data_IF_835733568044
#
_entry.id   IF_835733568044
#
_cell.length_a   1.000
_cell.length_b   1.000
_cell.length_c   1.000
_cell.angle_alpha   90.00
_cell.angle_beta   90.00
_cell.angle_gamma   90.00
#
_symmetry.space_group_name_H-M   'P 1'
#
loop_
_entity.id
_entity.type
_entity.pdbx_description
1 polymer ?
#
# COMPACT_ATOMS: atom_id res chain seq x y z
N UNK A 1 32.02 7.07 -17.99
CA UNK A 1 31.53 8.34 -18.34
C UNK A 1 30.23 8.97 -17.38
N UNK A 2 29.70 10.59 -17.55
CA UNK A 2 28.56 11.26 -17.53
C UNK A 2 27.72 11.49 -18.61
N UNK A 3 26.45 10.83 -18.16
CA UNK A 3 25.15 11.32 -18.97
C UNK A 3 24.75 12.02 -18.64
N UNK A 4 23.65 12.40 -19.06
CA UNK A 4 22.68 13.42 -19.28
C UNK A 4 21.97 13.26 -17.44
N UNK A 5 21.98 12.31 -16.96
CA UNK A 5 21.42 12.08 -16.08
C UNK A 5 21.87 12.34 -14.95
N UNK A 6 23.33 12.43 -14.90
CA UNK A 6 24.25 12.91 -13.96
C UNK A 6 23.95 13.98 -13.38
N UNK A 7 22.94 14.93 -14.52
CA UNK A 7 23.37 16.94 -13.95
C UNK A 7 21.67 16.73 -13.54
N UNK A 8 20.79 15.93 -13.58
CA UNK A 8 19.53 16.13 -13.03
C UNK A 8 19.19 15.62 -11.61
N UNK A 9 19.00 15.85 -10.12
CA UNK A 9 19.11 15.32 -9.01
C UNK A 9 18.34 14.83 -8.85
N UNK A 10 17.17 14.15 -9.82
CA UNK A 10 16.16 13.14 -9.36
C UNK A 10 15.46 12.26 -10.41
N UNK A 11 14.55 11.41 -10.34
CA UNK A 11 13.78 11.27 -11.68
C UNK A 11 13.11 12.25 -11.82
N UNK A 12 12.84 12.68 -13.52
CA UNK A 12 12.09 13.62 -13.83
C UNK A 12 10.86 12.70 -14.92
N UNK A 13 9.96 13.33 -15.31
CA UNK A 13 9.03 12.90 -16.07
C UNK A 13 9.13 14.09 -17.65
N UNK A 14 9.35 13.77 -18.86
CA UNK A 14 9.16 14.21 -19.49
C UNK A 14 8.29 13.75 -20.80
N UNK A 15 7.40 14.67 -21.41
CA UNK A 15 6.29 14.31 -22.11
C UNK A 15 6.50 13.90 -23.14
N UNK A 16 8.02 14.07 -24.06
CA UNK A 16 8.64 13.34 -25.03
C UNK A 16 8.72 11.94 -24.82
N UNK A 17 8.70 11.06 -23.47
CA UNK A 17 8.97 10.04 -23.27
C UNK A 17 7.51 9.38 -23.85
N UNK A 18 6.43 9.97 -23.92
CA UNK A 18 5.88 9.21 -24.57
C UNK A 18 5.43 9.08 -25.96
N UNK A 19 5.84 10.02 -26.33
CA UNK A 19 6.53 9.55 -28.43
C UNK A 19 7.30 8.92 -28.39
N UNK A 20 8.77 8.67 -27.21
CA UNK A 20 9.57 7.57 -28.17
C UNK A 20 8.77 6.43 -27.49
N UNK A 21 7.66 6.51 -26.37
CA UNK A 21 7.37 4.96 -26.17
C UNK A 21 6.41 4.72 -26.97
N UNK A 22 6.11 4.89 -28.25
CA UNK A 22 5.01 5.11 -28.93
C UNK A 22 6.05 4.80 -30.45
N UNK A 23 7.36 5.00 -30.19
CA UNK A 23 8.52 4.71 -31.62
C UNK A 23 8.26 5.87 -32.34
N UNK A 24 7.97 6.67 -31.68
CA UNK A 24 8.19 8.32 -31.97
C UNK A 24 9.60 8.92 -32.07
N UNK A 25 10.27 9.54 -32.46
CA UNK A 25 11.70 11.19 -32.12
C UNK A 25 10.88 11.63 -31.34
N UNK A 26 11.05 11.52 -29.98
CA UNK A 26 10.96 12.75 -28.66
C UNK A 26 12.05 13.66 -28.33
N UNK A 27 11.80 15.15 -28.05
CA UNK A 27 12.70 15.89 -28.11
C UNK A 27 12.12 16.36 -26.50
N UNK A 28 12.92 16.49 -25.35
CA UNK A 28 13.04 17.55 -24.34
C UNK A 28 14.05 18.02 -24.14
N UNK A 29 13.40 19.78 -23.96
CA UNK A 29 14.71 20.81 -23.55
C UNK A 29 13.88 21.13 -22.15
N UNK A 30 14.92 20.41 -20.73
CA UNK A 30 15.38 20.25 -19.85
C UNK A 30 16.75 21.52 -18.90
N UNK A 31 16.11 22.16 -17.98
CA UNK A 31 17.27 22.80 -17.11
C UNK A 31 17.80 21.68 -16.43
N UNK A 32 19.10 21.85 -16.57
CA UNK A 32 19.89 20.89 -15.64
C UNK A 32 20.26 21.42 -14.29
N UNK A 33 20.58 20.76 -13.37
CA UNK A 33 21.37 21.13 -11.92
C UNK A 33 19.85 21.69 -11.13
N UNK A 34 18.84 21.10 -11.94
CA UNK A 34 16.94 21.30 -11.46
C UNK A 34 16.42 20.45 -10.28
N UNK A 35 16.54 21.25 -9.29
CA UNK A 35 15.79 19.89 -7.88
C UNK A 35 14.30 19.58 -8.06
N UNK A 36 13.30 21.06 -8.93
CA UNK A 36 12.31 20.97 -8.89
C UNK A 36 11.50 20.96 -7.49
N UNK A 37 12.37 21.73 -6.22
CA UNK A 37 11.51 21.56 -5.05
C UNK A 37 10.33 22.61 -4.93
N UNK A 38 9.98 23.56 -5.72
CA UNK A 38 8.99 23.99 -5.27
C UNK A 38 7.80 23.73 -6.37
N UNK A 39 8.25 22.33 -7.55
CA UNK A 39 7.01 22.17 -8.26
C UNK A 39 5.68 21.26 -7.66
N UNK A 40 4.73 21.58 -8.10
CA UNK A 40 3.75 20.68 -7.20
C UNK A 40 3.04 20.97 -5.78
N UNK A 41 3.74 22.02 -5.23
CA UNK A 41 3.66 22.95 -3.89
C UNK A 41 3.04 24.33 -4.05
N UNK A 42 2.17 24.90 -3.17
CA UNK A 42 1.57 25.73 -2.93
C UNK A 42 2.92 27.01 -3.21
N UNK A 43 4.15 26.68 -3.34
CA UNK A 43 5.19 27.24 -3.45
C UNK A 43 5.56 28.03 -4.98
N UNK A 44 5.05 27.07 -6.02
CA UNK A 44 5.19 26.75 -7.41
C UNK A 44 4.10 27.93 -7.93
N UNK A 45 5.24 29.25 -7.83
CA UNK A 45 4.37 30.78 -7.61
C UNK A 45 5.25 31.45 -8.88
N UNK A 46 4.53 32.17 -9.54
CA UNK A 46 4.80 32.97 -10.43
C UNK A 46 5.89 34.33 -10.26
N UNK A 47 5.75 35.01 -9.23
CA UNK A 47 6.82 35.60 -8.37
C UNK A 47 8.24 35.01 -8.18
N UNK A 48 8.10 33.59 -7.78
CA UNK A 48 9.77 32.67 -7.78
C UNK A 48 10.38 32.91 -8.90
N UNK A 49 9.52 32.89 -10.63
CA UNK A 49 10.08 32.79 -11.50
C UNK A 49 10.83 34.48 -11.70
N UNK A 50 12.40 34.15 -12.38
CA UNK A 50 12.94 35.24 -12.74
C UNK A 50 12.26 35.49 -14.24
N UNK A 51 11.21 36.24 -14.29
CA UNK A 51 10.87 36.42 -16.06
C UNK A 51 10.84 37.83 -16.48
N UNK A 52 11.92 38.86 -15.92
CA UNK A 52 12.29 40.00 -16.36
C UNK A 52 12.98 40.14 -17.52
N UNK A 53 13.31 40.96 -18.28
CA UNK A 53 14.02 41.01 -19.55
C UNK A 53 15.51 41.04 -19.70
N UNK A 54 15.91 40.11 -20.03
CA UNK A 54 17.21 38.93 -19.74
C UNK A 54 17.55 38.24 -18.61
N UNK A 55 16.04 37.94 -17.87
CA UNK A 55 16.20 36.81 -17.07
C UNK A 55 16.14 35.52 -17.53
N UNK A 56 16.10 34.96 -16.52
CA UNK A 56 16.32 33.28 -16.69
C UNK A 56 15.17 32.69 -17.93
N UNK A 57 13.98 33.03 -17.50
CA UNK A 57 13.31 32.36 -18.25
C UNK A 57 13.01 33.11 -19.87
N UNK A 58 13.72 34.19 -19.79
CA UNK A 58 13.74 35.44 -21.37
C UNK A 58 14.44 34.36 -21.73
N UNK A 59 16.47 33.99 -21.58
CA UNK A 59 17.26 33.48 -21.80
C UNK A 59 16.80 32.39 -22.24
N UNK A 60 16.07 31.01 -21.53
CA UNK A 60 15.95 29.79 -21.71
C UNK A 60 14.75 30.14 -23.09
N UNK A 61 13.94 30.91 -23.04
CA UNK A 61 13.10 31.27 -24.24
C UNK A 61 13.40 31.08 -25.60
N UNK A 62 14.58 32.86 -25.11
CA UNK A 62 14.83 33.16 -26.98
C UNK A 62 15.79 32.23 -27.28
N UNK A 63 16.74 31.68 -26.63
CA UNK A 63 17.44 30.24 -26.83
C UNK A 63 16.84 29.28 -28.07
N UNK A 64 15.53 28.50 -26.83
CA UNK A 64 14.73 27.71 -27.51
C UNK A 64 13.76 27.99 -28.86
N UNK A 65 13.53 29.61 -28.80
CA UNK A 65 13.06 29.62 -30.34
C UNK A 65 14.20 29.86 -31.04
N UNK A 66 15.30 30.05 -31.06
CA UNK A 66 16.58 30.31 -32.17
C UNK A 66 16.95 28.82 -32.70
N UNK A 67 16.94 27.79 -31.70
CA UNK A 67 17.14 26.51 -32.17
C UNK A 67 16.00 25.88 -32.79
N UNK A 68 14.46 26.09 -32.74
CA UNK A 68 13.55 25.58 -33.02
C UNK A 68 13.25 25.99 -34.32
N UNK A 69 13.60 27.79 -34.73
CA UNK A 69 13.44 28.03 -36.17
C UNK A 69 14.62 27.26 -36.87
N UNK A 70 15.62 26.98 -36.67
CA UNK A 70 17.01 26.66 -37.14
C UNK A 70 16.38 25.27 -37.39
N UNK A 71 16.19 23.99 -36.44
CA UNK A 71 15.59 23.14 -36.41
C UNK A 71 14.60 22.57 -37.44
N UNK A 72 13.75 23.18 -37.88
CA UNK A 72 12.56 23.48 -38.32
C UNK A 72 12.78 23.44 -40.33
N UNK A 73 13.97 24.39 -40.75
CA UNK A 73 14.63 24.81 -41.40
C UNK A 73 15.34 24.10 -41.83
N UNK A 74 16.23 23.05 -41.49
CA UNK A 74 17.25 22.36 -41.65
C UNK A 74 16.88 21.40 -42.79
N UNK A 75 17.13 20.98 -43.40
CA UNK A 75 16.53 19.52 -44.79
C UNK A 75 17.47 18.75 -43.99
N UNK A 76 18.44 18.71 -43.39
CA UNK A 76 19.26 17.39 -42.81
C UNK A 76 18.94 17.37 -41.38
N UNK A 77 17.65 17.86 -40.62
CA UNK A 77 17.19 17.74 -38.99
C UNK A 77 17.26 15.81 -38.72
N UNK A 78 17.79 15.57 -38.08
CA UNK A 78 17.29 13.99 -37.82
C UNK A 78 16.31 13.90 -37.49
N UNK A 79 15.06 12.74 -38.33
CA UNK A 79 13.95 12.54 -37.92
C UNK A 79 13.34 11.48 -37.45
N UNK A 80 14.79 10.77 -37.53
CA UNK A 80 14.23 9.06 -37.45
C UNK A 80 15.16 8.25 -36.89
N UNK A 81 15.70 8.61 -35.43
CA UNK A 81 15.62 7.88 -34.36
C UNK A 81 14.99 6.65 -34.25
N UNK A 82 15.30 5.59 -34.46
CA UNK A 82 15.13 4.33 -34.46
C UNK A 82 15.02 3.49 -32.71
N UNK A 83 14.01 4.05 -32.56
CA UNK A 83 13.21 3.65 -31.08
C UNK A 83 12.04 2.54 -31.27
N UNK A 84 12.29 1.76 -30.17
CA UNK A 84 11.17 0.83 -30.25
C UNK A 84 9.88 1.22 -30.01
N UNK A 85 8.65 0.64 -30.15
CA UNK A 85 7.39 0.58 -29.89
C UNK A 85 6.78 -0.39 -28.36
N UNK A 86 7.07 0.70 -27.70
CA UNK A 86 6.47 -0.49 -26.13
C UNK A 86 5.21 0.73 -26.07
N UNK A 87 4.44 1.34 -26.51
CA UNK A 87 2.97 1.88 -25.90
C UNK A 87 1.83 0.66 -26.07
N UNK A 88 1.48 0.88 -25.37
CA UNK A 88 -0.09 -0.31 -24.58
C UNK A 88 -1.30 0.61 -24.35
N UNK A 89 -2.20 0.72 -24.67
CA UNK A 89 -3.69 1.05 -24.60
C UNK A 89 -4.23 -0.48 -23.65
N UNK A 90 -4.37 0.24 -22.34
CA UNK A 90 -4.90 -0.83 -21.64
C UNK A 90 -7.15 -0.40 -21.62
N UNK A 91 -8.08 -1.69 -22.54
CA UNK A 91 -9.39 -1.31 -22.06
C UNK A 91 -10.09 -2.35 -20.86
N UNK A 92 -10.77 -1.80 -20.04
CA UNK A 92 -10.92 -2.95 -19.32
C UNK A 92 -12.50 -2.17 -18.94
N UNK A 93 -13.56 -3.04 -18.35
CA UNK A 93 -14.22 -3.18 -17.18
C UNK A 93 -14.41 -3.54 -15.76
N UNK A 94 -15.20 -2.88 -15.06
CA UNK A 94 -15.08 -2.68 -13.51
C UNK A 94 -16.77 -3.03 -13.23
N UNK A 95 -16.88 -4.39 -12.39
CA UNK A 95 -18.09 -5.56 -12.23
C UNK A 95 -17.88 -5.58 -10.91
N UNK A 96 -19.01 -5.94 -10.70
CA UNK A 96 -19.45 -6.34 -9.41
C UNK A 96 -19.54 -7.96 -9.48
N UNK A 97 -19.60 -8.94 -8.40
CA UNK A 97 -20.53 -10.18 -8.30
C UNK A 97 -21.49 -10.18 -7.79
N UNK A 98 -22.69 -10.84 -8.58
CA UNK A 98 -24.02 -11.19 -7.90
C UNK A 98 -24.04 -12.30 -8.34
N UNK A 99 -24.74 -13.23 -7.15
CA UNK A 99 -24.89 -14.68 -7.28
C UNK A 99 -26.75 -15.12 -7.89
N UNK A 100 -27.01 -13.67 -7.65
CA UNK A 100 -28.29 -13.79 -8.18
C UNK A 100 -28.85 -13.29 -9.45
N UNK A 101 -27.90 -12.82 -10.01
CA UNK A 101 -27.42 -12.48 -12.01
C UNK A 101 -26.85 -13.38 -12.37
N UNK A 102 -25.78 -13.89 -12.15
CA UNK A 102 -24.92 -14.40 -12.74
C UNK A 102 -23.54 -15.36 -11.96
N UNK A 103 -23.04 -16.52 -12.75
CA UNK A 103 -22.28 -17.66 -11.93
C UNK A 103 -20.69 -16.61 -12.20
N UNK A 104 -20.77 -15.64 -13.11
CA UNK A 104 -19.47 -14.93 -13.15
C UNK A 104 -19.51 -13.47 -13.27
N UNK A 105 -18.63 -12.87 -12.25
CA UNK A 105 -19.03 -11.02 -12.07
C UNK A 105 -19.15 -10.48 -13.11
N UNK A 106 -20.10 -10.10 -13.22
CA UNK A 106 -20.88 -9.06 -14.76
C UNK A 106 -21.57 -7.91 -14.39
N UNK A 107 -22.27 -7.77 -13.21
CA UNK A 107 -22.86 -6.51 -12.72
C UNK A 107 -22.27 -5.28 -13.05
N UNK A 108 -22.52 -4.20 -13.68
CA UNK A 108 -21.59 -3.25 -13.96
C UNK A 108 -21.78 -2.36 -13.26
N UNK A 109 -20.40 -1.76 -12.46
CA UNK A 109 -20.33 -0.65 -11.69
C UNK A 109 -19.96 1.07 -12.18
N UNK A 110 -20.84 1.54 -12.09
CA UNK A 110 -21.08 2.96 -12.39
C UNK A 110 -19.93 4.00 -12.30
N UNK A 111 -19.31 4.61 -13.11
CA UNK A 111 -18.30 5.43 -12.48
C UNK A 111 -17.35 5.29 -11.88
N UNK A 112 -16.68 4.75 -12.22
CA UNK A 112 -14.99 4.24 -11.31
C UNK A 112 -14.14 4.92 -11.22
N UNK A 113 -13.27 5.14 -10.12
CA UNK A 113 -12.09 6.31 -10.35
C UNK A 113 -11.22 4.68 -9.92
N UNK A 114 -10.23 4.68 -11.83
CA UNK A 114 -9.13 3.71 -12.13
C UNK A 114 -7.96 4.30 -11.50
N UNK A 115 -7.34 3.58 -10.47
CA UNK A 115 -5.64 4.02 -9.99
C UNK A 115 -4.91 2.71 -10.48
N UNK A 116 -3.85 3.12 -10.86
CA UNK A 116 -2.95 2.53 -11.52
C UNK A 116 -1.17 2.96 -11.05
N UNK A 117 -0.67 1.98 -9.58
CA UNK A 117 0.18 3.08 -9.12
C UNK A 117 1.35 2.87 -9.56
N UNK A 118 2.52 3.72 -10.31
CA UNK A 118 3.73 3.51 -11.18
C UNK A 118 4.52 3.10 -9.84
N UNK A 119 6.09 2.91 -10.69
CA UNK A 119 7.24 2.68 -9.81
C UNK A 119 7.56 3.77 -9.25
N UNK A 120 7.56 5.00 -9.51
CA UNK A 120 7.73 6.44 -8.24
C UNK A 120 6.50 7.11 -8.13
N UNK A 121 6.30 7.22 -6.94
CA UNK A 121 4.88 8.52 -6.71
C UNK A 121 5.31 9.97 -7.02
N UNK A 122 6.26 9.99 -7.22
CA UNK A 122 6.58 11.98 -8.05
C UNK A 122 7.74 11.50 -8.22
N UNK A 123 8.08 12.21 -9.67
CA UNK A 123 8.91 12.35 -10.77
C UNK A 123 9.65 14.47 -10.81
N UNK A 124 10.18 14.57 -9.41
CA UNK A 124 10.54 15.77 -9.63
C UNK A 124 9.35 16.52 -9.74
N UNK A 125 7.98 16.91 -8.78
CA UNK A 125 7.06 17.31 -9.05
C UNK A 125 5.94 16.82 -9.98
N UNK A 126 5.99 15.75 -10.96
CA UNK A 126 5.12 14.94 -11.49
C UNK A 126 5.02 13.81 -10.88
N UNK A 127 3.59 14.02 -10.26
CA UNK A 127 2.64 12.51 -10.02
C UNK A 127 2.64 11.31 -10.86
N UNK A 128 3.25 10.25 -10.22
CA UNK A 128 3.03 8.90 -11.05
C UNK A 128 2.47 8.20 -11.33
N UNK A 129 1.32 8.17 -10.36
CA UNK A 129 -0.24 7.07 -10.52
C UNK A 129 -0.90 7.85 -11.34
N UNK A 130 -1.18 6.90 -11.64
CA UNK A 130 -2.57 7.11 -12.88
C UNK A 130 -3.60 7.02 -12.07
N UNK A 131 -4.51 7.83 -12.49
CA UNK A 131 -6.25 8.24 -11.91
C UNK A 131 -6.59 8.66 -12.99
N UNK A 132 -7.76 7.44 -13.70
CA UNK A 132 -8.92 7.74 -14.81
C UNK A 132 -10.11 7.65 -14.12
N UNK A 133 -11.17 8.07 -14.70
CA UNK A 133 -12.89 7.86 -14.70
C UNK A 133 -13.13 6.72 -15.37
N UNK A 134 -13.71 5.48 -15.46
CA UNK A 134 -14.52 4.92 -15.99
C UNK A 134 -15.73 5.28 -16.25
N UNK A 135 -16.59 5.27 -17.26
CA UNK A 135 -17.98 5.33 -17.43
C UNK A 135 -19.26 5.12 -16.98
N UNK A 136 -19.75 5.34 -17.72
CA UNK A 136 -21.50 4.80 -16.78
C UNK A 136 -21.95 3.17 -16.95
N UNK A 137 -20.89 2.42 -17.68
CA UNK A 137 -21.09 1.48 -17.42
C UNK A 137 -20.25 0.56 -17.26
N UNK A 138 -19.10 1.40 -16.10
CA UNK A 138 -17.89 0.64 -15.50
C UNK A 138 -16.55 0.42 -16.78
N UNK A 139 -17.07 0.64 -17.91
CA UNK A 139 -15.74 1.26 -19.13
C UNK A 139 -14.35 1.91 -18.85
N UNK A 140 -13.74 1.27 -19.02
CA UNK A 140 -12.41 2.51 -18.77
C UNK A 140 -11.24 1.97 -20.07
N UNK A 141 -10.48 3.25 -20.28
CA UNK A 141 -9.14 3.46 -21.08
C UNK A 141 -8.29 4.14 -20.38
N UNK A 142 -7.26 3.19 -20.34
CA UNK A 142 -6.00 4.02 -20.33
C UNK A 142 -4.92 3.86 -21.06
N UNK A 143 -4.49 4.75 -21.60
CA UNK A 143 -3.19 5.51 -22.92
C UNK A 143 -2.00 5.12 -22.48
N UNK A 144 -1.02 4.89 -23.13
CA UNK A 144 0.17 5.20 -23.16
C UNK A 144 0.71 4.56 -21.62
N UNK A 145 0.67 3.53 -21.77
CA UNK A 145 0.94 2.42 -20.68
C UNK A 145 2.77 2.05 -21.26
N UNK A 146 3.45 1.65 -20.10
CA UNK A 146 4.65 1.16 -20.85
C UNK A 146 5.29 -0.30 -20.87
N UNK A 147 5.32 -1.05 -22.20
CA UNK A 147 4.88 -2.41 -21.90
C UNK A 147 6.51 -3.07 -21.15
N UNK A 148 6.87 -4.38 -20.88
CA UNK A 148 8.12 -4.89 -20.84
C UNK A 148 8.50 -4.66 -19.28
N UNK A 149 7.53 -4.16 -18.23
CA UNK A 149 7.62 -3.54 -16.91
C UNK A 149 8.70 -2.33 -17.14
N UNK A 150 8.57 -1.42 -17.80
CA UNK A 150 8.87 0.04 -17.79
C UNK A 150 8.51 0.89 -16.65
N UNK A 151 7.15 1.27 -16.67
CA UNK A 151 6.79 1.49 -15.50
C UNK A 151 6.32 0.97 -14.37
N UNK A 152 6.78 -0.07 -13.86
CA UNK A 152 6.84 -1.06 -12.93
C UNK A 152 7.69 -2.01 -12.57
N UNK A 153 7.75 -2.14 -10.85
CA UNK A 153 9.06 -3.01 -10.44
C UNK A 153 8.29 -4.26 -10.21
N UNK A 154 7.04 -4.37 -10.60
CA UNK A 154 6.20 -5.71 -10.54
C UNK A 154 6.90 -6.75 -11.55
N UNK A 155 6.64 -8.08 -11.16
CA UNK A 155 7.30 -9.11 -11.79
C UNK A 155 6.38 -9.48 -12.88
N UNK A 156 6.91 -9.68 -13.95
CA UNK A 156 6.39 -9.60 -15.44
C UNK A 156 5.82 -8.48 -15.85
N UNK A 157 5.77 -7.54 -15.33
CA UNK A 157 5.68 -5.66 -15.92
C UNK A 157 4.46 -5.64 -15.79
N UNK A 158 3.88 -6.18 -14.51
CA UNK A 158 2.10 -6.37 -14.31
C UNK A 158 1.78 -5.07 -13.87
N UNK A 159 0.63 -4.39 -13.99
CA UNK A 159 0.23 -3.00 -13.19
C UNK A 159 -0.81 -3.75 -12.32
N UNK A 160 -1.03 -3.21 -11.07
CA UNK A 160 -2.28 -3.55 -10.70
C UNK A 160 -3.31 -2.35 -10.55
N UNK A 161 -4.50 -2.69 -11.02
CA UNK A 161 -5.82 -1.94 -11.61
C UNK A 161 -6.15 -2.31 -10.42
N UNK A 162 -6.30 -0.87 -9.83
CA UNK A 162 -7.25 -0.28 -8.28
C UNK A 162 -8.44 0.51 -8.86
N UNK A 163 -9.91 0.06 -9.08
CA UNK A 163 -10.82 0.33 -9.34
C UNK A 163 -11.55 1.06 -7.33
N UNK A 164 -11.76 1.75 -7.36
CA UNK A 164 -12.17 2.70 -6.55
C UNK A 164 -14.20 3.13 -6.72
N UNK A 165 -14.70 3.26 -5.73
CA UNK A 165 -16.20 4.05 -6.17
C UNK A 165 -16.15 5.19 -4.79
N UNK A 166 -16.44 6.20 -4.80
CA UNK A 166 -16.62 7.04 -3.79
C UNK A 166 -17.98 7.77 -3.16
N UNK A 167 -18.44 7.80 -2.24
CA UNK A 167 -19.68 8.28 -2.30
C UNK A 167 -19.92 9.44 -2.15
N UNK A 168 -20.70 10.45 -3.06
CA UNK A 168 -20.85 11.49 -3.52
C UNK A 168 -21.00 12.95 -2.21
N UNK A 169 -21.26 12.08 -0.72
CA UNK A 169 -21.36 13.33 0.30
C UNK A 169 -20.37 13.26 0.94
N UNK A 170 -19.77 11.96 1.53
CA UNK A 170 -18.45 11.81 2.59
C UNK A 170 -17.38 11.38 2.12
N UNK A 171 -17.43 11.09 0.72
CA UNK A 171 -15.89 11.14 0.26
C UNK A 171 -15.44 9.38 0.31
N UNK A 172 -16.07 9.07 1.06
CA UNK A 172 -15.45 7.73 1.80
C UNK A 172 -15.15 6.47 0.50
N UNK A 173 -14.35 5.54 0.70
CA UNK A 173 -15.06 4.35 -0.30
C UNK A 173 -15.86 3.29 0.14
N UNK A 174 -16.92 3.40 -1.08
CA UNK A 174 -18.19 2.77 -0.96
C UNK A 174 -17.81 1.24 -1.91
N UNK A 175 -16.77 1.31 -2.92
CA UNK A 175 -16.61 0.06 -3.88
C UNK A 175 -14.80 0.23 -4.04
N UNK A 176 -14.32 -1.08 -3.24
CA UNK A 176 -12.50 -1.44 -4.01
C UNK A 176 -12.27 -2.95 -4.22
N UNK A 177 -11.42 -3.16 -5.10
CA UNK A 177 -10.90 -4.07 -5.54
C UNK A 177 -11.40 -5.57 -4.79
N UNK A 178 -11.90 -6.42 -5.08
CA UNK A 178 -11.96 -8.01 -4.55
C UNK A 178 -11.02 -8.54 -4.77
N UNK A 179 -10.20 -8.84 -3.11
CA UNK A 179 -9.22 -9.86 -3.60
C UNK A 179 -9.89 -11.37 -3.64
N UNK A 180 -10.66 -11.57 -2.57
CA UNK A 180 -11.56 -12.76 -2.49
C UNK A 180 -11.74 -13.89 -3.52
N UNK A 181 -12.54 -14.46 -3.09
CA UNK A 181 -12.84 -15.47 -3.99
C UNK A 181 -13.40 -15.46 -5.52
N UNK A 182 -14.25 -14.92 -5.84
CA UNK A 182 -15.40 -14.21 -7.07
C UNK A 182 -14.27 -13.12 -7.51
N UNK A 183 -13.25 -12.44 -6.91
CA UNK A 183 -12.68 -11.38 -7.56
C UNK A 183 -11.11 -11.24 -7.97
N UNK A 184 -10.15 -10.98 -7.67
CA UNK A 184 -8.62 -11.63 -7.98
C UNK A 184 -8.56 -12.71 -7.96
N UNK A 185 -9.09 -13.80 -7.40
CA UNK A 185 -8.67 -15.24 -7.85
C UNK A 185 -9.23 -15.58 -9.15
N UNK A 186 -10.18 -15.05 -9.64
CA UNK A 186 -10.57 -14.90 -10.57
C UNK A 186 -10.32 -14.37 -11.99
N UNK A 187 -10.62 -13.44 -11.73
CA UNK A 187 -9.86 -12.05 -12.42
C UNK A 187 -9.02 -11.09 -11.77
N UNK A 188 -7.59 -11.64 -12.45
CA UNK A 188 -6.70 -10.83 -11.59
C UNK A 188 -6.49 -9.35 -11.76
N UNK A 189 -6.57 -8.39 -10.81
CA UNK A 189 -6.45 -7.52 -11.01
C UNK A 189 -4.93 -6.79 -11.47
N UNK A 190 -3.88 -7.89 -11.37
CA UNK A 190 -2.61 -7.38 -11.65
C UNK A 190 -2.36 -7.53 -13.31
N UNK A 191 -2.38 -7.10 -14.17
CA UNK A 191 -2.57 -7.01 -15.52
C UNK A 191 -0.95 -7.09 -16.44
N UNK A 192 -0.57 -8.15 -16.75
CA UNK A 192 0.72 -7.72 -17.71
C UNK A 192 0.69 -6.70 -18.64
N UNK A 193 1.20 -6.06 -19.11
CA UNK A 193 1.68 -4.80 -20.40
C UNK A 193 2.29 -5.38 -21.06
N UNK A 194 1.95 -6.40 -21.55
CA UNK A 194 2.87 -7.15 -22.51
C UNK A 194 2.32 -7.11 -24.18
N UNK A 195 1.20 -6.36 -24.49
CA UNK A 195 0.95 -6.47 -25.70
C UNK A 195 0.42 -4.91 -26.05
N UNK A 196 0.32 -4.33 -27.28
CA UNK A 196 0.26 -3.31 -27.46
C UNK A 196 -1.47 -2.40 -27.19
N UNK A 197 -2.37 -3.80 -27.31
CA UNK A 197 -4.12 -3.55 -27.15
C UNK A 197 -4.08 -4.96 -25.74
N UNK A 198 -4.68 -4.38 -24.86
CA UNK A 198 -4.89 -5.35 -23.67
C UNK A 198 -6.18 -5.06 -22.89
N UNK A 199 -6.85 -6.13 -22.56
CA UNK A 199 -8.22 -6.20 -22.21
C UNK A 199 -8.08 -6.53 -20.85
N UNK A 200 -8.83 -5.99 -20.29
CA UNK A 200 -8.99 -6.56 -18.52
C UNK A 200 -10.21 -6.17 -18.05
N UNK A 201 -10.68 -7.19 -16.74
CA UNK A 201 -11.69 -7.18 -15.92
C UNK A 201 -11.40 -7.01 -14.95
N UNK A 202 -11.85 -6.14 -13.67
CA UNK A 202 -11.82 -6.02 -12.09
C UNK A 202 -12.45 -6.01 -11.95
N UNK A 203 -12.76 -6.95 -10.52
CA UNK A 203 -13.98 -7.37 -9.98
C UNK A 203 -14.09 -6.07 -8.68
N UNK A 204 -14.87 -5.60 -8.54
CA UNK A 204 -14.88 -4.61 -7.43
C UNK A 204 -16.07 -5.31 -5.90
N UNK A 205 -16.11 -5.00 -4.84
CA UNK A 205 -17.32 -5.31 -3.80
C UNK A 205 -17.71 -4.17 -3.07
N UNK A 206 -18.98 -4.09 -2.59
CA UNK A 206 -19.55 -2.94 -1.35
C UNK A 206 -18.81 -3.02 -0.38
N UNK A 207 -17.78 -2.39 0.08
CA UNK A 207 -17.17 -2.10 1.28
C UNK A 207 -17.39 -0.76 2.02
N UNK A 208 -16.52 -1.02 3.41
CA UNK A 208 -16.06 0.29 4.14
C UNK A 208 -14.81 0.10 4.54
N UNK A 209 -13.85 1.44 4.39
CA UNK A 209 -12.35 1.03 4.96
C UNK A 209 -12.41 1.03 6.12
N UNK A 210 -10.91 0.38 6.34
CA UNK A 210 -10.62 0.32 8.16
C UNK A 210 -9.14 0.52 7.91
N UNK A 211 -8.67 1.56 8.61
CA UNK A 211 -7.30 2.39 8.40
C UNK A 211 -6.40 1.80 9.58
N UNK A 212 -5.08 1.86 9.20
CA UNK A 212 -4.05 1.21 9.81
C UNK A 212 -3.14 1.84 10.06
N UNK A 213 -2.46 2.04 11.31
CA UNK A 213 -1.15 3.33 11.37
C UNK A 213 -0.16 2.55 11.86
N UNK A 214 1.23 3.16 11.80
CA UNK A 214 2.26 2.98 12.62
C UNK A 214 2.61 1.65 12.43
N UNK A 215 2.75 1.07 10.90
CA UNK A 215 2.88 -0.16 10.69
C UNK A 215 4.38 -0.31 10.42
N UNK A 216 5.75 -0.46 11.44
CA UNK A 216 6.50 -0.57 11.69
C UNK A 216 7.17 -1.36 12.95
N UNK A 217 7.57 -2.68 12.58
CA UNK A 217 8.47 -3.86 13.82
C UNK A 217 9.31 -3.02 14.66
N UNK A 218 8.98 -2.91 16.09
CA UNK A 218 9.91 -2.36 16.59
C UNK A 218 11.13 -3.00 16.90
N UNK A 219 11.30 -3.99 16.88
CA UNK A 219 12.79 -4.66 16.75
C UNK A 219 13.21 -4.40 15.68
N UNK A 220 13.01 -4.41 14.23
CA UNK A 220 14.29 -3.92 13.17
C UNK A 220 14.21 -2.72 12.50
N UNK A 221 12.86 -2.05 12.99
CA UNK A 221 12.33 -0.52 12.52
C UNK A 221 12.75 -0.66 11.39
N UNK A 222 11.55 -1.60 10.65
CA UNK A 222 11.43 -1.66 9.10
C UNK A 222 9.50 -1.67 9.12
N UNK A 223 9.35 -0.95 8.26
CA UNK A 223 8.00 -0.98 7.44
C UNK A 223 7.61 -2.32 7.30
N UNK A 224 5.96 -3.02 7.92
CA UNK A 224 5.51 -3.84 7.83
C UNK A 224 4.34 -4.41 6.41
N UNK A 225 4.90 -5.13 5.52
CA UNK A 225 4.61 -4.83 4.04
C UNK A 225 3.65 -6.41 3.75
N UNK A 226 3.51 -7.32 4.45
CA UNK A 226 2.61 -8.35 3.98
C UNK A 226 1.49 -8.13 5.30
N UNK A 227 0.52 -8.04 4.71
CA UNK A 227 -0.63 -7.95 5.18
C UNK A 227 -1.47 -9.10 5.06
N UNK A 228 -2.13 -9.46 5.73
CA UNK A 228 -3.22 -10.85 6.00
C UNK A 228 -4.24 -10.34 6.85
N UNK A 229 -5.95 -10.37 6.02
CA UNK A 229 -6.96 -10.55 6.76
C UNK A 229 -7.82 -11.67 6.97
N UNK A 230 -8.18 -11.99 7.82
CA UNK A 230 -8.91 -13.04 8.38
C UNK A 230 -10.29 -12.47 8.90
N UNK A 231 -11.40 -13.29 8.42
CA UNK A 231 -12.50 -13.27 8.64
C UNK A 231 -12.33 -14.35 11.17
N UNK A 232 -13.07 -13.30 11.43
CA UNK A 232 -13.05 -13.29 13.02
C UNK A 232 -13.92 -15.01 13.46
N UNK A 233 -15.13 -15.23 12.64
CA UNK A 233 -15.49 -16.46 13.18
C UNK A 233 -14.88 -17.78 12.83
N UNK A 234 -14.45 -17.65 11.62
CA UNK A 234 -14.25 -19.02 10.49
C UNK A 234 -12.64 -19.06 10.94
N UNK A 235 -11.76 -17.86 11.26
CA UNK A 235 -10.27 -17.84 11.10
C UNK A 235 -9.68 -17.69 9.91
N UNK A 236 -10.62 -17.81 8.87
CA UNK A 236 -9.96 -18.14 7.20
C UNK A 236 -10.00 -16.42 6.25
N UNK A 237 -9.34 -16.46 5.53
CA UNK A 237 -9.40 -15.58 4.67
C UNK A 237 -11.15 -15.39 4.21
N UNK A 238 -11.43 -14.00 4.21
CA UNK A 238 -12.46 -13.47 3.92
C UNK A 238 -13.32 -13.60 2.57
N UNK A 239 -14.39 -14.05 2.25
CA UNK A 239 -14.57 -14.35 0.96
C UNK A 239 -14.28 -13.12 0.08
N UNK A 240 -14.62 -11.97 0.71
CA UNK A 240 -14.63 -10.76 0.15
C UNK A 240 -13.91 -9.95 0.90
N UNK A 241 -12.76 -9.26 0.86
CA UNK A 241 -11.84 -8.22 1.35
C UNK A 241 -10.83 -7.59 -0.13
N UNK A 242 -10.63 -6.28 0.18
CA UNK A 242 -9.52 -5.23 -0.68
C UNK A 242 -8.24 -4.44 0.76
N UNK A 243 -6.98 -4.59 -0.17
CA UNK A 243 -5.92 -4.27 0.35
C UNK A 243 -5.49 -3.19 0.54
N UNK A 244 -5.21 -2.01 0.81
CA UNK A 244 -4.26 -0.91 0.34
C UNK A 244 -2.93 -0.87 0.87
N UNK A 245 -1.78 -1.37 0.75
CA UNK A 245 -0.63 -1.20 1.73
C UNK A 245 0.44 -0.60 1.48
N UNK A 246 1.30 -0.48 2.16
CA UNK A 246 2.46 0.24 2.08
C UNK A 246 3.56 -0.05 1.10
N UNK A 247 4.11 0.25 -0.12
CA UNK A 247 4.88 -0.36 -1.37
C UNK A 247 6.22 0.62 -0.97
N UNK A 248 7.41 0.22 -0.84
CA UNK A 248 8.78 0.93 -0.51
C UNK A 248 8.85 0.98 -1.85
N UNK A 249 9.33 2.52 -2.45
CA UNK A 249 9.82 3.02 -4.04
C UNK A 249 11.30 3.03 -3.38
N UNK A 250 11.80 2.31 -5.31
CA UNK A 250 13.41 2.04 -5.16
C UNK A 250 13.69 3.20 -5.15
N UNK A 251 14.59 3.56 -4.35
CA UNK A 251 15.42 4.47 -4.25
C UNK A 251 15.28 5.52 -2.98
N UNK A 252 13.79 5.35 -2.55
CA UNK A 252 13.46 6.36 -1.12
C UNK A 252 13.56 5.52 0.24
N UNK A 253 13.98 5.80 1.09
CA UNK A 253 14.07 6.04 2.74
C UNK A 253 13.04 5.68 3.26
N UNK A 254 12.30 6.55 2.79
CA UNK A 254 10.74 6.43 3.53
C UNK A 254 9.20 5.92 2.81
N UNK A 255 8.66 5.06 3.81
CA UNK A 255 7.50 4.56 3.31
C UNK A 255 6.47 4.55 4.24
N UNK A 256 5.38 5.06 3.57
CA UNK A 256 4.04 5.42 4.09
C UNK A 256 3.80 4.24 4.91
N UNK A 257 3.96 4.04 6.16
CA UNK A 257 3.48 3.08 7.32
C UNK A 257 2.13 2.68 7.61
N UNK A 258 1.03 2.75 6.37
CA UNK A 258 -0.45 3.28 6.83
C UNK A 258 -0.79 1.92 5.78
N UNK A 259 -1.75 1.61 6.33
CA UNK A 259 -2.67 0.56 5.62
C UNK A 259 -3.89 0.11 5.37
N UNK A 260 -4.86 0.50 4.21
CA UNK A 260 -6.32 0.50 4.31
C UNK A 260 -7.17 -0.96 3.83
N UNK A 261 -7.84 -1.11 5.17
CA UNK A 261 -8.09 -2.79 5.03
C UNK A 261 -9.45 -2.82 4.32
N UNK A 262 -10.34 -3.60 3.13
CA UNK A 262 -11.82 -3.17 2.71
C UNK A 262 -12.38 -4.22 2.73
N UNK A 263 -13.52 -3.97 3.74
CA UNK A 263 -13.84 -5.42 4.24
C UNK A 263 -16.32 -5.01 3.81
N UNK A 264 -16.81 -6.07 4.04
CA UNK A 264 -18.56 -5.50 4.31
C UNK A 264 -18.33 -5.01 5.49
N UNK A 265 -19.36 -4.25 5.79
CA UNK A 265 -20.33 -3.53 6.73
C UNK A 265 -20.27 -4.78 7.40
N UNK A 266 -20.57 -3.97 9.18
CA UNK A 266 -20.85 -5.04 9.96
C UNK A 266 -20.06 -6.55 10.17
N UNK A 267 -18.75 -7.04 9.74
CA UNK A 267 -18.21 -7.98 9.90
C UNK A 267 -17.26 -8.02 10.96
N UNK A 268 -16.64 -9.28 11.54
CA UNK A 268 -15.54 -9.32 12.27
C UNK A 268 -14.31 -9.42 11.47
N UNK A 269 -13.22 -8.62 11.48
CA UNK A 269 -11.79 -9.00 10.95
C UNK A 269 -10.98 -8.97 11.60
N UNK A 270 -9.80 -10.11 11.85
CA UNK A 270 -8.41 -10.30 12.15
C UNK A 270 -7.59 -9.99 11.42
N UNK A 271 -6.50 -8.69 11.57
CA UNK A 271 -5.33 -7.93 10.88
C UNK A 271 -3.80 -9.23 11.51
N UNK A 272 -3.19 -9.70 10.17
CA UNK A 272 -2.09 -10.26 10.64
C UNK A 272 -1.15 -9.24 9.65
N UNK A 273 0.19 -8.86 10.10
CA UNK A 273 1.01 -8.42 8.72
C UNK A 273 2.81 -9.04 9.74
N UNK A 274 3.48 -9.16 8.42
CA UNK A 274 4.86 -9.84 8.62
C UNK A 274 5.93 -8.96 8.08
N UNK A 275 7.25 -8.88 8.30
CA UNK A 275 8.08 -8.66 7.58
C UNK A 275 8.74 -10.18 7.05
N UNK A 276 8.72 -9.97 5.40
CA UNK A 276 8.70 -11.42 4.70
C UNK A 276 7.80 -12.45 5.62
N UNK A 277 8.62 -13.68 5.26
CA UNK A 277 7.67 -14.86 5.40
C UNK A 277 7.77 -15.35 6.53
N UNK A 278 8.40 -14.97 7.76
CA UNK A 278 9.16 -15.16 9.03
C UNK A 278 8.49 -14.75 10.04
N UNK A 279 6.73 -15.28 10.44
CA UNK A 279 6.22 -14.92 11.51
C UNK A 279 5.28 -13.34 11.41
N UNK A 280 4.02 -13.73 12.45
CA UNK A 280 2.96 -12.70 12.23
C UNK A 280 3.89 -11.26 13.09
N UNK A 281 4.35 -10.23 13.08
CA UNK A 281 4.88 -9.12 13.98
C UNK A 281 4.33 -8.10 14.64
N UNK A 282 2.85 -8.16 13.68
CA UNK A 282 1.62 -7.45 13.98
C UNK A 282 0.64 -8.20 14.32
N UNK A 283 -0.11 -8.03 15.24
CA UNK A 283 -1.57 -9.00 15.10
C UNK A 283 -2.65 -7.99 15.45
N UNK A 284 -3.47 -8.21 14.94
CA UNK A 284 -5.13 -6.88 15.58
C UNK A 284 -5.82 -8.25 15.39
N UNK A 285 -6.26 -8.27 16.77
CA UNK A 285 -6.67 -9.67 16.82
C UNK A 285 -8.69 -9.87 17.87
N UNK A 286 -7.86 -8.62 18.88
CA UNK A 286 -9.39 -7.88 19.94
C UNK A 286 -8.82 -9.31 20.64
N UNK A 287 -8.05 -9.51 21.27
CA UNK A 287 -7.69 -10.47 21.91
C UNK A 287 -7.91 -9.89 23.52
N UNK A 288 -8.67 -10.61 24.41
CA UNK A 288 -8.58 -10.28 26.00
C UNK A 288 -9.04 -11.56 27.37
N UNK A 289 -9.79 -11.27 28.06
CA UNK A 289 -10.08 -12.34 29.05
C UNK A 289 -10.30 -13.53 28.97
N UNK A 290 -11.36 -13.39 27.66
CA UNK A 290 -12.26 -14.38 27.23
C UNK A 290 -11.52 -15.63 26.70
N UNK A 291 -10.43 -15.35 26.48
CA UNK A 291 -9.45 -16.67 25.94
C UNK A 291 -9.19 -17.93 27.05
N UNK A 292 -9.47 -17.03 28.25
CA UNK A 292 -9.10 -18.00 29.42
C UNK A 292 -9.72 -19.28 29.10
N UNK A 293 -11.03 -19.49 29.12
CA UNK A 293 -11.63 -19.97 28.84
C UNK A 293 -11.75 -21.88 28.12
N UNK A 294 -10.45 -21.18 26.79
CA UNK A 294 -9.91 -22.10 25.69
C UNK A 294 -8.79 -21.46 25.10
N UNK A 295 -7.74 -21.52 25.90
CA UNK A 295 -6.53 -20.74 25.49
C UNK A 295 -5.63 -20.99 24.26
N UNK A 296 -5.49 -22.78 24.06
CA UNK A 296 -5.22 -23.01 22.67
C UNK A 296 -5.81 -22.84 21.84
N UNK A 297 -7.39 -22.94 21.41
CA UNK A 297 -7.99 -22.67 20.25
C UNK A 297 -8.24 -20.89 20.45
N UNK A 298 -8.14 -20.33 21.21
CA UNK A 298 -8.25 -19.16 21.05
C UNK A 298 -7.32 -18.30 20.42
N UNK A 299 -8.04 -17.02 19.42
CA UNK A 299 -7.43 -16.67 18.43
C UNK A 299 -8.20 -15.18 17.98
N UNK A 300 -8.51 -14.82 19.79
CA UNK A 300 -8.90 -13.17 19.38
C UNK A 300 -10.67 -12.87 18.81
N UNK A 301 -11.05 -11.72 18.98
CA UNK A 301 -12.59 -11.61 19.20
C UNK A 301 -12.88 -11.18 17.66
N UNK A 302 -11.86 -10.53 17.01
CA UNK A 302 -11.61 -9.90 15.80
C UNK A 302 -12.25 -8.14 16.07
N UNK A 303 -12.13 -7.31 14.88
CA UNK A 303 -12.76 -6.26 15.21
C UNK A 303 -13.79 -5.59 14.27
N UNK A 304 -14.93 -5.35 14.84
CA UNK A 304 -15.98 -4.42 14.14
C UNK A 304 -15.95 -3.91 12.80
N UNK A 305 -16.14 -4.34 11.48
CA UNK A 305 -15.93 -3.32 10.89
C UNK A 305 -17.32 -2.28 10.58
N UNK A 306 -17.21 -0.54 10.99
CA UNK A 306 -18.41 -0.13 11.36
C UNK A 306 -18.36 1.13 11.36
N UNK A 307 -17.81 2.04 12.29
CA UNK A 307 -17.68 3.12 12.75
C UNK A 307 -16.59 3.49 13.47
N UNK A 308 -16.59 4.85 12.43
CA UNK A 308 -14.62 5.39 12.81
C UNK A 308 -13.84 4.17 12.44
N UNK A 309 -13.93 3.43 11.36
CA UNK A 309 -13.24 2.29 10.63
C UNK A 309 -11.72 2.56 10.92
N UNK A 310 -10.94 3.41 11.32
CA UNK A 310 -9.83 3.43 11.84
C UNK A 310 -9.66 2.99 12.91
N UNK A 311 -8.25 1.99 13.39
CA UNK A 311 -7.62 1.48 14.71
C UNK A 311 -6.38 2.22 14.88
N UNK A 312 -6.80 3.02 15.99
CA UNK A 312 -6.20 4.71 16.53
C UNK A 312 -5.29 3.65 17.21
N UNK A 313 -4.15 4.48 17.45
CA UNK A 313 -3.12 3.84 18.83
C UNK A 313 -3.02 2.67 18.34
N UNK A 314 -2.51 2.23 17.02
CA UNK A 314 -2.33 1.06 16.70
C UNK A 314 -1.05 0.15 17.45
N UNK A 315 0.08 0.99 17.80
CA UNK A 315 1.17 0.16 18.48
C UNK A 315 0.54 -0.71 19.83
N UNK A 316 -0.41 0.64 20.48
CA UNK A 316 -1.07 -0.27 21.98
C UNK A 316 -1.98 -1.35 21.66
N UNK A 317 -2.85 -0.74 20.63
CA UNK A 317 -3.59 -2.04 20.87
C UNK A 317 -3.28 -3.21 19.96
N UNK A 318 -1.91 -3.39 19.34
CA UNK A 318 -1.17 -4.58 18.68
C UNK A 318 -1.01 -5.15 20.54
N UNK A 319 0.46 -3.87 20.84
CA UNK A 319 1.19 -4.98 21.86
C UNK A 319 -0.11 -5.70 22.87
N UNK A 320 -1.54 -4.97 23.39
CA UNK A 320 -2.63 -5.56 24.34
C UNK A 320 -2.70 -6.79 23.35
N UNK A 321 -3.35 -6.82 22.06
CA UNK A 321 -4.13 -7.73 21.75
C UNK A 321 -2.75 -8.94 22.00
N UNK A 322 -1.24 -8.58 21.89
CA UNK A 322 -0.02 -10.07 21.68
C UNK A 322 -0.02 -9.94 23.16
N UNK A 323 0.21 -9.53 24.21
CA UNK A 323 0.16 -9.70 25.41
C UNK A 323 -1.04 -10.75 25.78
N UNK A 324 -2.45 -10.29 25.53
CA UNK A 324 -3.84 -11.31 26.17
C UNK A 324 -3.35 -12.33 25.38
N UNK A 325 -3.33 -13.11 24.14
CA UNK A 325 -3.07 -13.81 23.39
C UNK A 325 -1.73 -14.91 24.25
N UNK A 326 -0.70 -14.18 24.44
CA UNK A 326 0.27 -14.87 24.92
C UNK A 326 -0.30 -15.11 26.70
N UNK A 327 -0.82 -14.24 27.49
CA UNK A 327 -0.90 -14.47 28.57
C UNK A 327 -2.19 -15.43 28.99
N UNK A 328 -3.10 -15.72 27.88
CA UNK A 328 -3.88 -16.78 27.95
C UNK A 328 -3.37 -18.29 28.07
N UNK A 329 -2.31 -18.17 26.83
CA UNK A 329 -1.63 -19.60 26.77
C UNK A 329 -0.48 -20.04 28.20
N UNK A 330 0.30 -18.69 28.38
CA UNK A 330 1.34 -18.85 29.28
C UNK A 330 0.62 -19.66 30.45
N UNK A 331 -0.29 -19.23 31.14
CA UNK A 331 -1.68 -19.37 32.04
C UNK A 331 -1.73 -20.83 32.40
N UNK A 332 -1.62 -21.67 30.92
CA UNK A 332 -2.02 -22.82 30.82
C UNK A 332 -0.55 -24.06 31.02
N UNK A 333 0.22 -23.16 30.02
CA UNK A 333 1.50 -23.92 30.73
C UNK A 333 2.18 -23.57 31.77
N UNK A 334 2.16 -23.35 32.30
CA UNK A 334 2.19 -22.99 33.93
C UNK A 334 1.42 -24.30 34.69
N UNK A 335 0.20 -24.10 34.54
CA UNK A 335 -1.19 -24.99 34.88
C UNK A 335 0.11 -26.61 34.87
N UNK A 336 0.36 -26.66 33.60
CA UNK A 336 1.02 -27.90 33.55
C UNK A 336 2.44 -28.27 33.46
N UNK A 337 2.86 -27.22 34.51
CA UNK A 337 4.37 -27.05 35.08
C UNK A 337 5.85 -26.49 33.92
N UNK A 338 5.14 -26.28 32.79
CA UNK A 338 5.85 -25.57 31.77
C UNK A 338 6.55 -24.50 31.91
N UNK A 339 7.52 -23.64 32.40
CA UNK A 339 7.36 -22.34 32.90
C UNK A 339 8.84 -21.98 32.20
N UNK A 340 9.33 -20.40 31.99
CA UNK A 340 10.63 -20.06 31.47
C UNK A 340 10.95 -18.81 32.50
N UNK A 341 11.77 -18.51 32.95
CA UNK A 341 11.84 -17.01 33.54
C UNK A 341 12.29 -16.63 32.67
N UNK A 342 12.76 -16.58 32.10
CA UNK A 342 13.37 -15.02 31.14
C UNK A 342 11.84 -15.37 30.15
N UNK A 343 10.83 -15.69 29.82
CA UNK A 343 9.69 -15.59 29.31
C UNK A 343 8.85 -14.40 29.98
N UNK A 344 8.68 -15.23 31.47
CA UNK A 344 8.25 -14.66 32.25
C UNK A 344 8.24 -12.86 32.90
N UNK A 345 9.68 -12.77 32.59
CA UNK A 345 10.45 -11.88 32.77
C UNK A 345 10.27 -10.58 31.74
N UNK A 346 10.01 -10.89 30.49
CA UNK A 346 10.02 -10.20 29.29
C UNK A 346 8.42 -9.57 29.01
N UNK A 347 7.37 -11.01 29.58
CA UNK A 347 6.06 -10.61 29.77
C UNK A 347 5.72 -9.66 30.86
N UNK A 348 6.48 -9.67 31.79
CA UNK A 348 6.20 -9.18 32.89
C UNK A 348 6.26 -7.64 32.79
N UNK A 349 7.74 -7.13 31.99
CA UNK A 349 8.06 -6.32 31.62
C UNK A 349 7.73 -5.27 30.30
N UNK A 350 6.40 -6.25 29.02
CA UNK A 350 5.83 -5.65 28.47
C UNK A 350 4.50 -5.24 29.51
N UNK A 351 4.27 -5.96 29.77
CA UNK A 351 2.70 -5.38 31.33
C UNK A 351 2.66 -4.22 31.89
N UNK A 352 4.15 -4.18 32.60
CA UNK A 352 4.36 -2.58 32.89
C UNK A 352 4.23 -1.73 32.11
N UNK A 353 5.11 -1.90 31.23
CA UNK A 353 4.90 -0.79 29.82
C UNK A 353 3.63 -0.17 29.14
N UNK A 354 2.72 -1.25 29.27
CA UNK A 354 1.53 -1.56 28.57
C UNK A 354 0.74 -0.73 29.93
N UNK A 355 0.51 -0.68 30.99
CA UNK A 355 -0.32 -0.46 31.93
C UNK A 355 -0.17 1.25 31.83
N UNK A 356 1.50 1.61 32.24
CA UNK A 356 1.97 2.94 32.11
C UNK A 356 1.11 3.39 30.59
N UNK A 357 1.29 2.92 29.39
CA UNK A 357 0.90 3.05 28.39
C UNK A 357 -0.75 3.57 28.38
N UNK A 358 -1.07 3.11 28.86
CA UNK A 358 -2.86 3.24 29.02
C UNK A 358 -3.30 4.00 30.27
N UNK A 359 -2.50 3.99 31.02
CA UNK A 359 -2.84 5.26 32.18
C UNK A 359 -2.19 6.90 31.20
N UNK A 360 -1.25 6.83 30.40
CA UNK A 360 -0.90 7.79 29.86
C UNK A 360 -1.98 8.28 29.13
N UNK A 361 -2.07 6.96 28.09
CA UNK A 361 -3.22 7.62 27.17
C UNK A 361 -4.35 7.98 28.19
N UNK A 362 -4.90 7.55 28.99
CA UNK A 362 -5.92 8.18 29.80
C UNK A 362 -5.65 10.15 29.85
N UNK A 363 -4.52 9.88 30.16
CA UNK A 363 -3.96 11.69 30.24
C UNK A 363 -3.82 12.57 29.41
N UNK A 364 -4.22 11.71 27.95
CA UNK A 364 -3.95 12.03 26.69
C UNK A 364 -2.67 12.96 26.28
N UNK A 365 -1.81 12.14 26.89
CA UNK A 365 -0.24 12.10 26.37
C UNK A 365 0.16 11.05 25.21
N UNK A 366 -0.09 11.77 24.11
CA UNK A 366 -0.17 10.74 22.97
C UNK A 366 1.46 10.24 22.71
N UNK A 367 2.02 10.87 22.69
CA UNK A 367 3.92 10.87 22.99
C UNK A 367 3.86 10.25 23.56
N UNK A 368 3.76 9.98 24.94
CA UNK A 368 4.50 9.33 26.20
C UNK A 368 4.01 7.68 25.96
N UNK A 369 2.97 8.04 25.58
CA UNK A 369 1.95 6.82 25.59
C UNK A 369 2.29 5.99 24.22
N UNK A 370 2.57 6.37 23.57
CA UNK A 370 3.11 5.53 21.98
C UNK A 370 4.36 4.98 22.02
N UNK A 371 5.44 6.28 23.37
CA UNK A 371 6.89 5.56 23.54
C UNK A 371 7.00 4.63 23.86
N UNK A 372 6.40 4.32 25.03
CA UNK A 372 5.32 3.18 26.00
C UNK A 372 5.15 2.15 25.61
N UNK A 373 4.20 1.86 24.69
CA UNK A 373 3.37 0.82 24.03
C UNK A 373 4.29 0.39 22.74
N UNK A 374 4.97 1.09 22.09
CA UNK A 374 6.36 0.32 21.38
C UNK A 374 7.31 0.15 22.15
N UNK A 375 7.51 0.61 23.67
CA UNK A 375 8.58 -0.22 23.96
C UNK A 375 8.46 -1.86 24.54
N UNK A 376 7.32 -1.89 25.34
CA UNK A 376 6.08 -3.42 25.51
C UNK A 376 6.24 -4.01 23.87
N UNK A 377 5.49 -3.45 22.97
CA UNK A 377 5.54 -4.39 22.29
C UNK A 377 7.26 -5.03 21.31
N UNK A 378 8.17 -4.33 22.00
CA UNK A 378 9.83 -4.90 22.00
C UNK A 378 10.00 -5.77 22.73
N UNK A 379 9.46 -6.39 23.75
CA UNK A 379 9.48 -7.03 24.51
C UNK A 379 8.84 -8.23 24.17
N UNK A 380 7.53 -8.30 24.12
CA UNK A 380 6.70 -8.82 23.38
C UNK A 380 6.95 -9.92 22.27
N UNK A 381 7.58 -8.89 21.84
CA UNK A 381 7.58 -9.72 20.14
C UNK A 381 8.97 -10.82 20.81
N UNK A 382 9.76 -10.74 21.80
CA UNK A 382 10.85 -11.32 22.13
C UNK A 382 10.41 -12.70 22.95
N UNK A 383 8.97 -12.39 23.29
CA UNK A 383 8.41 -13.19 24.08
C UNK A 383 7.55 -14.25 23.43
N UNK A 384 6.73 -13.66 22.27
CA UNK A 384 6.28 -14.40 21.67
C UNK A 384 6.43 -15.74 20.64
N UNK A 385 7.66 -16.06 20.10
CA UNK A 385 7.53 -17.09 19.16
C UNK A 385 8.60 -18.11 20.19
N UNK A 386 8.78 -17.81 21.88
CA UNK A 386 8.82 -18.51 22.79
C UNK A 386 7.42 -19.16 23.19
N UNK A 387 6.89 -18.37 23.15
CA UNK A 387 5.40 -19.30 23.60
C UNK A 387 4.95 -19.69 22.91
N UNK A 388 5.11 -19.89 21.49
CA UNK A 388 4.70 -20.31 20.19
C UNK A 388 5.48 -21.86 20.30
N UNK A 389 6.72 -21.88 20.89
CA UNK A 389 7.85 -22.68 20.42
C UNK A 389 7.38 -24.30 21.65
N UNK A 390 7.30 -22.93 22.84
CA UNK A 390 6.82 -24.06 24.03
C UNK A 390 5.58 -24.67 23.65
N UNK A 391 4.67 -24.10 22.82
CA UNK A 391 3.20 -24.62 22.72
C UNK A 391 3.32 -26.16 21.88
N UNK A 392 4.00 -25.62 20.53
CA UNK A 392 4.53 -26.19 20.07
C UNK A 392 5.63 -28.10 20.15
N UNK A 393 6.50 -27.94 21.35
CA UNK A 393 6.81 -28.58 21.79
C UNK A 393 6.47 -29.41 22.76
N UNK A 394 5.01 -28.85 23.58
CA UNK A 394 4.22 -29.54 24.23
C UNK A 394 3.22 -30.54 23.56
N UNK A 395 2.85 -30.07 22.18
CA UNK A 395 1.80 -30.81 21.86
C UNK A 395 2.67 -31.53 21.04
N UNK A 396 4.03 -31.20 20.50
CA UNK A 396 4.75 -32.70 19.97
C UNK A 396 5.24 -33.62 21.02
N UNK A 397 5.16 -33.57 22.15
CA UNK A 397 5.86 -34.39 23.29
C UNK A 397 5.06 -34.99 23.91
N UNK A 398 3.32 -34.85 23.65
CA UNK A 398 1.75 -35.86 24.20
C UNK A 398 1.83 -36.35 22.82
N UNK A 399 2.35 -36.57 21.46
CA UNK A 399 1.84 -37.20 20.56
C UNK A 399 3.40 -38.52 20.44
N UNK A 400 4.21 -38.07 21.32
CA UNK A 400 4.75 -39.55 20.88
C UNK A 400 4.89 -40.36 22.36
#
# INVERSE_FOLDING_TARGET
GKTWKTYIPGKIAFDSEVATLAGKTGIAFATIDDARMMTDTPFDAINRMNINKNGNLHKQVKTMASILIQALRDPLMPTSAKVGNFYCNLYGDVVEYDARESALPSKAVPEPIITLRRKHKTMAGARGDLIIRGDNKGQFEVVGLAMEGRATNRMGGAQEIEPYVLDRNSGDIVYAPDLGNYGAKVYNNKVPIDRRQRGCRVVVFPCVSTTIYDLVDQRSLRTLRELQIYDAGTDSFPEKYGLSKPIQQQGVSATEPIALVYSEPDKRIKIGMSYGQIGKRLLLIKAGRSGTKNPTLYTGEGFVVGENGSIRVTPYVVIRDMWWLDENRNRLYKKFGISSDRLDQLHQFANERLDQARDTLLKRDYSQALKLARAAWGFESRAYPDVKKTGNDVVSGVMF
#
